data_IF_924136853482
#
_entry.id   IF_924136853482
#
_cell.length_a   1.000
_cell.length_b   1.000
_cell.length_c   1.000
_cell.angle_alpha   90.00
_cell.angle_beta   90.00
_cell.angle_gamma   90.00
#
_symmetry.space_group_name_H-M   'P 1'
#
loop_
_entity.id
_entity.type
_entity.pdbx_description
1 polymer ?
#
# COMPACT_ATOMS: atom_id res chain seq x y z
N UNK A 1 18.53 -13.97 -12.23
CA UNK A 1 18.23 -13.06 -13.36
C UNK A 1 18.35 -13.66 -14.49
N UNK A 2 19.22 -14.13 -15.06
CA UNK A 2 19.65 -15.56 -16.47
C UNK A 2 19.06 -16.41 -16.62
N UNK A 3 17.79 -17.30 -15.69
CA UNK A 3 17.40 -18.40 -16.26
C UNK A 3 16.28 -17.98 -16.37
N UNK A 4 15.37 -16.85 -15.85
CA UNK A 4 14.30 -16.16 -15.81
C UNK A 4 13.99 -15.41 -17.22
N UNK A 5 14.96 -14.96 -18.35
CA UNK A 5 15.06 -14.57 -19.12
C UNK A 5 14.74 -15.13 -20.87
N UNK A 6 15.13 -16.98 -20.39
CA UNK A 6 14.84 -17.30 -21.45
C UNK A 6 13.85 -18.84 -20.51
N UNK A 7 12.66 -18.99 -20.28
CA UNK A 7 12.29 -19.95 -19.70
C UNK A 7 11.75 -20.89 -20.41
N UNK A 8 12.51 -22.08 -20.64
CA UNK A 8 12.41 -23.32 -21.17
C UNK A 8 10.63 -23.53 -21.36
N UNK A 9 10.27 -24.25 -22.20
CA UNK A 9 9.17 -24.59 -22.40
C UNK A 9 8.43 -25.29 -21.73
N UNK A 10 9.27 -26.45 -21.18
CA UNK A 10 9.28 -27.70 -19.92
C UNK A 10 9.46 -27.48 -18.67
N UNK A 11 10.21 -26.30 -18.35
CA UNK A 11 10.07 -26.06 -16.85
C UNK A 11 8.62 -25.96 -16.25
N UNK A 12 8.82 -27.27 -15.51
CA UNK A 12 7.43 -27.54 -14.63
C UNK A 12 7.32 -26.70 -13.51
N UNK A 13 8.40 -26.04 -13.14
CA UNK A 13 8.00 -24.89 -11.81
C UNK A 13 7.46 -23.20 -12.70
N UNK A 14 8.02 -22.97 -14.01
CA UNK A 14 7.14 -21.83 -14.88
C UNK A 14 5.52 -22.19 -15.34
N UNK A 15 5.56 -23.62 -15.58
CA UNK A 15 4.51 -23.59 -16.03
C UNK A 15 2.84 -24.15 -14.62
N UNK A 16 3.63 -24.12 -13.68
CA UNK A 16 3.08 -24.19 -12.44
C UNK A 16 2.70 -23.02 -11.96
N UNK A 17 3.71 -22.12 -11.94
CA UNK A 17 3.45 -20.54 -11.44
C UNK A 17 2.70 -19.85 -12.84
N UNK A 18 2.44 -20.26 -14.05
CA UNK A 18 1.57 -19.68 -14.55
C UNK A 18 0.03 -19.86 -14.64
N UNK A 19 -0.08 -21.24 -14.11
CA UNK A 19 -1.28 -21.94 -13.86
C UNK A 19 -1.76 -21.45 -12.50
N UNK A 20 -1.08 -21.06 -11.09
CA UNK A 20 -1.00 -20.36 -10.18
C UNK A 20 -1.97 -18.99 -10.41
N UNK A 21 -0.99 -17.99 -10.95
CA UNK A 21 -1.69 -16.85 -12.01
C UNK A 21 -2.94 -17.18 -12.43
N UNK A 22 -2.61 -17.63 -13.07
CA UNK A 22 -4.16 -18.28 -14.13
C UNK A 22 -5.73 -18.02 -13.35
N UNK A 23 -5.41 -19.08 -12.10
CA UNK A 23 -6.09 -19.68 -10.95
C UNK A 23 -6.53 -17.95 -10.15
N UNK A 24 -5.74 -17.63 -9.96
CA UNK A 24 -5.81 -16.53 -9.12
C UNK A 24 -6.44 -15.11 -9.77
N UNK A 25 -5.89 -15.12 -11.17
CA UNK A 25 -7.14 -13.81 -12.10
C UNK A 25 -8.05 -14.47 -12.50
N UNK A 26 -8.55 -16.07 -12.48
CA UNK A 26 -9.96 -16.04 -12.52
C UNK A 26 -10.81 -16.32 -11.01
N UNK A 27 -10.45 -16.16 -10.04
CA UNK A 27 -10.92 -15.87 -9.00
C UNK A 27 -11.42 -14.27 -8.46
N UNK A 28 -10.43 -13.44 -9.33
CA UNK A 28 -10.65 -11.69 -9.28
C UNK A 28 -11.66 -11.70 -10.30
N UNK A 29 -12.02 -12.77 -11.33
CA UNK A 29 -13.05 -12.30 -12.29
C UNK A 29 -14.21 -12.60 -11.63
N UNK A 30 -14.36 -14.01 -11.28
CA UNK A 30 -15.64 -14.36 -10.52
C UNK A 30 -15.79 -13.38 -9.48
N UNK A 31 -14.88 -12.88 -8.43
CA UNK A 31 -15.57 -11.75 -7.56
C UNK A 31 -15.49 -10.08 -8.03
N UNK A 32 -15.35 -10.27 -9.24
CA UNK A 32 -15.44 -8.69 -10.09
C UNK A 32 -16.18 -7.41 -9.21
N UNK A 33 -16.93 -7.66 -8.93
CA UNK A 33 -17.97 -6.93 -8.90
C UNK A 33 -18.29 -6.97 -7.70
N UNK A 34 -17.41 -7.42 -6.77
CA UNK A 34 -17.46 -7.75 -4.92
C UNK A 34 -16.11 -6.63 -4.80
N UNK A 35 -14.82 -7.39 -5.81
CA UNK A 35 -13.98 -6.17 -5.89
C UNK A 35 -13.88 -4.89 -6.25
N UNK A 36 -14.57 -4.57 -7.46
CA UNK A 36 -14.48 -2.87 -7.68
C UNK A 36 -15.22 -2.30 -6.69
N UNK A 37 -16.62 -2.92 -6.15
CA UNK A 37 -17.16 -2.47 -4.51
C UNK A 37 -16.50 -2.08 -3.77
N UNK A 38 -15.28 -2.53 -3.21
CA UNK A 38 -14.88 -2.57 -2.15
C UNK A 38 -13.56 -1.69 -2.32
N UNK A 39 -12.69 -1.51 -3.55
CA UNK A 39 -12.05 -1.25 -3.55
C UNK A 39 -12.98 0.57 -3.66
N UNK A 40 -13.94 0.86 -4.08
CA UNK A 40 -14.12 2.27 -4.15
C UNK A 40 -14.92 2.59 -2.33
N UNK A 41 -14.85 1.49 -1.98
CA UNK A 41 -15.33 1.78 -0.52
C UNK A 41 -13.97 2.51 0.61
N UNK A 42 -13.01 1.24 0.29
CA UNK A 42 -11.57 1.78 0.58
C UNK A 42 -10.98 3.20 0.38
N UNK A 43 -11.61 3.60 -0.98
CA UNK A 43 -10.55 4.54 -1.82
C UNK A 43 -11.60 5.70 -0.83
N UNK A 44 -12.87 5.55 -0.82
CA UNK A 44 -13.25 6.97 -0.04
C UNK A 44 -13.06 7.13 1.42
N UNK A 45 -13.00 5.70 2.03
CA UNK A 45 -12.75 5.87 3.78
C UNK A 45 -11.04 5.99 3.76
N UNK A 46 -10.19 5.81 2.44
CA UNK A 46 -8.80 6.44 2.54
C UNK A 46 -9.08 8.06 2.51
N UNK A 47 -9.44 8.42 1.69
CA UNK A 47 -9.58 9.84 1.44
C UNK A 47 -10.03 10.83 2.20
N UNK A 48 -11.12 10.12 3.19
CA UNK A 48 -11.94 10.90 4.21
C UNK A 48 -10.66 10.76 5.40
N UNK A 49 -9.94 9.76 5.35
CA UNK A 49 -8.98 9.78 6.29
C UNK A 49 -7.45 10.43 6.32
N UNK A 50 -7.45 10.92 5.02
CA UNK A 50 -6.15 11.71 4.45
C UNK A 50 -7.07 13.18 5.08
N UNK A 51 -8.00 13.54 4.49
CA UNK A 51 -8.85 14.99 4.98
C UNK A 51 -8.72 15.07 5.92
N UNK A 52 -9.06 14.21 7.19
CA UNK A 52 -9.28 14.64 8.51
C UNK A 52 -7.75 14.72 9.23
N UNK A 53 -6.45 13.67 8.44
CA UNK A 53 -5.30 14.50 8.92
C UNK A 53 -4.85 15.70 8.47
N UNK A 54 -5.44 16.41 7.32
CA UNK A 54 -4.52 17.23 6.52
C UNK A 54 -5.41 18.35 6.92
N UNK A 55 -6.05 18.34 7.68
CA UNK A 55 -7.63 19.52 8.39
C UNK A 55 -6.49 20.28 9.29
N UNK A 56 -6.31 19.90 10.50
CA UNK A 56 -5.66 20.75 11.66
C UNK A 56 -3.93 21.15 12.45
N UNK A 57 -3.65 21.20 11.21
CA UNK A 57 -1.87 22.30 11.80
C UNK A 57 -2.73 23.67 11.80
N UNK A 58 -3.50 24.31 12.82
CA UNK A 58 -3.36 25.59 12.90
C UNK A 58 -2.12 26.12 13.52
N UNK A 59 -1.21 26.56 12.55
CA UNK A 59 -0.27 27.43 12.99
C UNK A 59 -0.02 28.95 13.03
N UNK A 60 0.29 29.30 14.27
CA UNK A 60 0.29 30.70 15.00
C UNK A 60 1.48 31.42 13.82
N UNK A 61 0.84 32.82 13.25
CA UNK A 61 1.73 33.34 12.16
C UNK A 61 1.58 34.92 12.11
N UNK A 62 2.62 35.37 11.09
CA UNK A 62 2.57 36.77 11.22
C UNK A 62 1.02 37.24 10.25
N UNK A 63 1.26 36.09 9.09
CA UNK A 63 -0.06 36.18 8.52
C UNK A 63 -1.25 35.38 8.47
N UNK A 64 -2.81 35.32 8.00
CA UNK A 64 -3.63 34.83 7.58
C UNK A 64 -5.07 35.52 8.32
N UNK A 65 -5.76 34.21 9.12
CA UNK A 65 -6.60 34.95 10.02
C UNK A 65 -6.87 35.50 11.24
N UNK A 66 -6.89 36.58 11.87
CA UNK A 66 -6.60 36.94 12.64
C UNK A 66 -7.40 36.18 13.89
N UNK A 67 -7.11 36.32 14.85
CA UNK A 67 -6.98 35.42 15.97
C UNK A 67 -7.39 36.69 17.39
N UNK A 68 -9.25 36.75 17.55
CA UNK A 68 -9.21 37.80 17.80
C UNK A 68 -8.97 38.16 19.46
N UNK A 69 -8.70 37.01 20.03
CA UNK A 69 -8.13 36.54 21.73
C UNK A 69 -6.70 37.15 22.00
N UNK A 70 -6.18 37.49 20.94
CA UNK A 70 -5.09 37.56 20.85
C UNK A 70 -4.64 39.28 20.64
N UNK A 71 -5.20 40.40 20.42
CA UNK A 71 -5.51 41.48 19.48
C UNK A 71 -5.14 42.38 21.24
N UNK A 72 -5.39 42.05 21.98
CA UNK A 72 -4.94 42.58 23.37
C UNK A 72 -3.56 42.92 23.42
N UNK A 73 -2.50 41.78 22.73
CA UNK A 73 -0.91 41.54 22.78
C UNK A 73 -0.44 43.11 22.02
N UNK A 74 -1.52 43.77 21.06
CA UNK A 74 -0.44 45.05 20.23
C UNK A 74 -0.42 45.84 20.88
N UNK A 75 1.36 45.90 21.06
CA UNK A 75 1.77 47.12 21.78
C UNK A 75 2.33 47.08 23.21
N UNK A 76 2.02 45.98 23.35
CA UNK A 76 2.47 45.23 24.35
C UNK A 76 3.21 43.97 24.81
N UNK A 77 3.65 43.34 23.56
CA UNK A 77 4.82 42.61 23.91
C UNK A 77 5.47 42.25 21.99
N UNK A 78 6.49 41.92 21.84
CA UNK A 78 6.86 42.27 20.44
C UNK A 78 6.69 41.18 20.13
N UNK A 79 5.48 40.31 20.16
CA UNK A 79 5.04 38.64 19.43
C UNK A 79 4.22 39.51 18.33
N UNK A 80 4.63 39.33 17.08
CA UNK A 80 3.75 39.10 15.75
C UNK A 80 3.00 38.41 15.73
N UNK A 81 2.56 37.55 16.23
CA UNK A 81 1.94 35.88 15.79
C UNK A 81 0.15 36.13 16.17
N UNK A 82 -0.19 37.43 15.89
CA UNK A 82 -1.47 37.35 15.92
C UNK A 82 -2.08 36.61 14.99
N UNK A 83 -2.21 36.16 13.46
CA UNK A 83 -3.08 35.31 13.17
C UNK A 83 -2.59 33.88 12.80
N UNK A 84 -3.45 32.99 12.78
CA UNK A 84 -3.77 31.32 12.60
C UNK A 84 -3.79 30.96 11.24
N UNK A 85 -2.48 30.07 10.62
CA UNK A 85 -2.77 29.76 9.88
C UNK A 85 -2.80 28.53 9.46
N UNK A 86 -4.01 28.08 8.65
CA UNK A 86 -3.96 26.18 8.48
C UNK A 86 -2.78 25.73 7.31
N UNK A 87 -1.93 25.11 7.65
CA UNK A 87 -0.79 24.72 7.01
C UNK A 87 -1.66 23.43 6.37
N UNK A 88 -1.82 23.14 5.43
CA UNK A 88 -2.23 22.20 4.83
C UNK A 88 -1.05 21.46 4.35
N UNK A 89 -0.59 19.98 5.24
CA UNK A 89 0.37 18.95 4.83
C UNK A 89 0.12 18.52 3.26
N UNK A 90 1.49 18.63 2.97
CA UNK A 90 1.08 17.54 1.82
C UNK A 90 0.64 16.08 1.69
N UNK A 91 -0.30 15.77 1.68
CA UNK A 91 -1.20 14.50 1.80
C UNK A 91 -0.47 13.07 1.60
N UNK A 92 1.29 13.59 1.16
CA UNK A 92 1.91 12.72 0.45
C UNK A 92 3.31 12.36 1.59
N UNK A 93 3.34 12.92 3.15
CA UNK A 93 4.31 12.68 3.96
C UNK A 93 4.24 11.05 4.43
N UNK A 94 3.65 10.31 4.07
CA UNK A 94 4.03 9.11 4.21
C UNK A 94 3.85 7.85 3.05
N UNK A 95 4.66 6.68 3.09
CA UNK A 95 4.69 5.49 2.49
C UNK A 95 3.73 4.25 2.72
N UNK A 96 3.24 3.41 2.43
CA UNK A 96 2.65 1.55 2.86
C UNK A 96 3.15 0.83 2.28
N UNK A 97 4.32 0.38 3.11
CA UNK A 97 4.23 -1.37 2.35
C UNK A 97 2.89 -2.56 3.32
N UNK A 98 2.51 -3.46 1.84
CA UNK A 98 2.02 -4.09 1.91
C UNK A 98 2.87 -5.79 2.26
N UNK A 99 2.87 -6.08 3.26
CA UNK A 99 3.96 -7.13 3.17
C UNK A 99 2.76 -8.15 3.24
N UNK A 100 2.86 -9.48 2.74
CA UNK A 100 2.16 -10.56 2.45
C UNK A 100 2.19 -12.07 2.85
N UNK A 101 2.00 -13.09 3.79
CA UNK A 101 2.32 -13.91 4.19
C UNK A 101 2.51 -15.02 3.15
N UNK A 102 3.39 -15.39 2.47
CA UNK A 102 3.50 -16.58 1.63
C UNK A 102 3.45 -18.10 2.42
N UNK A 103 3.29 -17.59 3.43
CA UNK A 103 3.33 -19.41 3.78
C UNK A 103 2.52 -20.92 3.73
N UNK A 104 2.66 -21.57 3.54
CA UNK A 104 1.91 -23.13 3.21
C UNK A 104 0.70 -23.10 3.76
N UNK A 105 0.83 -22.32 4.54
CA UNK A 105 -0.64 -22.46 5.51
C UNK A 105 -1.59 -21.36 4.54
N UNK A 106 -1.38 -20.55 3.84
CA UNK A 106 -1.77 -19.89 3.17
C UNK A 106 -2.58 -20.48 1.45
N UNK A 107 -1.92 -21.74 1.13
CA UNK A 107 -2.32 -22.56 0.31
C UNK A 107 -3.48 -22.90 -0.37
N UNK A 108 -4.52 -22.95 0.25
CA UNK A 108 -5.99 -23.39 0.44
C UNK A 108 -7.02 -21.72 -0.09
N UNK A 109 -6.44 -20.46 0.43
CA UNK A 109 -6.66 -19.57 0.40
C UNK A 109 -6.07 -18.24 -0.49
N UNK A 110 -4.92 -18.85 -1.22
CA UNK A 110 -4.37 -18.33 -2.01
C UNK A 110 -4.62 -17.04 -3.18
N UNK A 111 -6.22 -17.35 -3.57
CA UNK A 111 -6.55 -16.36 -4.68
C UNK A 111 -6.88 -15.61 -3.72
N UNK A 112 -7.60 -15.81 -2.67
CA UNK A 112 -8.51 -14.66 -2.22
C UNK A 112 -7.67 -13.85 -1.43
N UNK A 113 -5.80 -14.17 -0.92
CA UNK A 113 -5.62 -13.26 -0.27
C UNK A 113 -4.69 -12.67 -1.30
N UNK A 114 -4.09 -13.01 -3.04
CA UNK A 114 -4.00 -12.32 -4.03
C UNK A 114 -4.55 -11.48 -4.03
N UNK A 115 -6.52 -11.44 -4.32
CA UNK A 115 -7.14 -10.74 -4.30
C UNK A 115 -7.20 -9.46 -3.47
N UNK A 116 -7.20 -9.77 -2.17
CA UNK A 116 -7.35 -8.50 -1.27
C UNK A 116 -5.85 -8.14 -1.13
N UNK A 117 -5.08 -8.15 -1.32
CA UNK A 117 -3.66 -7.37 -1.89
C UNK A 117 -4.00 -6.25 -2.97
N UNK A 118 -4.73 -6.79 -4.13
CA UNK A 118 -4.74 -6.12 -5.25
C UNK A 118 -6.19 -5.31 -4.92
N UNK A 119 -6.89 -5.25 -4.65
CA UNK A 119 -7.80 -4.74 -3.68
C UNK A 119 -7.35 -3.22 -2.81
N UNK A 120 -6.23 -3.83 -1.72
CA UNK A 120 -5.39 -2.43 -0.89
C UNK A 120 -5.04 -1.94 -2.62
N UNK A 121 -3.93 -2.28 -2.98
CA UNK A 121 -3.06 -2.11 -3.88
C UNK A 121 -3.78 -1.08 -4.68
N UNK A 122 -4.89 -0.90 -5.74
CA UNK A 122 -5.47 -0.08 -6.42
C UNK A 122 -6.24 0.50 -5.91
N UNK A 123 -6.45 0.29 -4.19
CA UNK A 123 -7.33 1.51 -3.71
C UNK A 123 -6.29 2.66 -2.95
N UNK A 124 -5.28 2.44 -3.15
CA UNK A 124 -4.20 3.33 -2.73
C UNK A 124 -3.47 4.21 -4.01
N UNK A 125 -3.42 3.43 -4.69
CA UNK A 125 -3.26 4.01 -6.15
C UNK A 125 -4.33 4.49 -6.93
N UNK A 126 -5.78 4.65 -6.33
CA UNK A 126 -7.02 5.92 -6.43
C UNK A 126 -6.66 7.01 -5.53
N UNK A 127 -5.89 7.04 -4.65
CA UNK A 127 -5.64 7.77 -3.70
C UNK A 127 -3.99 8.88 -3.72
N UNK A 128 -3.24 8.59 -4.81
CA UNK A 128 -1.95 8.75 -5.14
C UNK A 128 -0.89 8.37 -3.88
N UNK A 129 -1.36 7.62 -3.33
CA UNK A 129 -0.42 7.02 -2.19
C UNK A 129 0.53 6.02 -2.70
N UNK A 130 1.54 6.40 -2.07
CA UNK A 130 2.93 5.57 -2.81
C UNK A 130 2.90 4.65 -1.85
N UNK A 131 3.05 3.02 -2.68
CA UNK A 131 3.17 1.94 -1.79
C UNK A 131 3.52 0.46 -2.51
N UNK A 132 4.54 -0.23 -1.69
CA UNK A 132 5.06 -1.23 -1.85
C UNK A 132 4.43 -2.39 -1.78
N UNK A 133 4.18 -3.21 -2.38
CA UNK A 133 3.68 -5.09 -2.57
C UNK A 133 4.86 -6.02 -2.59
N UNK A 134 4.93 -6.47 -0.88
CA UNK A 134 5.77 -8.06 -1.44
C UNK A 134 5.16 -8.97 -0.78
N UNK A 135 5.67 -10.14 -0.84
CA UNK A 135 5.38 -11.16 -0.29
C UNK A 135 6.52 -12.11 0.43
N UNK A 136 6.42 -12.21 1.70
CA UNK A 136 7.81 -12.70 2.49
C UNK A 136 7.18 -14.65 2.51
N UNK A 137 8.44 -15.59 2.73
CA UNK A 137 8.62 -16.77 2.99
C UNK A 137 9.66 -17.19 3.57
N UNK A 138 10.05 -18.11 4.58
CA UNK A 138 11.03 -18.20 5.37
C UNK A 138 11.23 -19.95 4.33
N UNK A 139 12.26 -19.54 3.97
CA UNK A 139 13.21 -21.49 3.57
C UNK A 139 14.67 -21.46 4.26
N UNK A 140 14.09 -22.56 5.22
CA UNK A 140 15.70 -22.87 6.13
C UNK A 140 15.67 -21.40 6.64
N UNK A 141 17.16 -20.92 6.75
CA UNK A 141 16.82 -20.01 7.57
C UNK A 141 17.50 -18.70 7.15
N UNK A 142 16.66 -18.41 5.64
CA UNK A 142 17.24 -17.67 4.83
C UNK A 142 15.41 -16.67 4.30
N UNK A 143 15.33 -15.89 4.69
CA UNK A 143 13.68 -14.96 4.36
C UNK A 143 13.99 -14.75 2.96
N UNK A 144 12.85 -15.00 2.21
CA UNK A 144 12.57 -14.61 0.41
C UNK A 144 11.78 -13.63 0.62
N UNK A 145 12.23 -12.83 0.18
CA UNK A 145 10.97 -11.46 -0.46
C UNK A 145 10.76 -11.27 -1.91
N UNK A 146 9.39 -11.58 -1.95
CA UNK A 146 9.19 -11.96 -3.43
C UNK A 146 8.26 -10.00 -3.80
N UNK A 147 8.76 -9.41 -4.26
CA UNK A 147 8.48 -8.16 -4.68
C UNK A 147 7.49 -8.43 -5.74
N UNK A 148 6.39 -7.20 -6.08
CA UNK A 148 5.40 -7.70 -6.87
C UNK A 148 5.11 -6.16 -7.34
N UNK A 149 4.96 -4.76 -6.67
CA UNK A 149 5.16 -3.78 -7.15
C UNK A 149 5.92 -3.12 -6.18
N UNK A 150 6.90 -1.63 -6.95
CA UNK A 150 7.60 -0.58 -6.10
C UNK A 150 6.95 0.80 -6.24
N UNK A 151 7.13 1.46 -4.94
CA UNK A 151 6.48 2.70 -4.50
C UNK A 151 6.03 3.79 -5.91
N UNK A 152 6.79 3.72 -7.14
CA UNK A 152 7.27 4.40 -8.58
C UNK A 152 6.33 3.49 -9.62
N UNK A 153 5.81 2.44 -9.57
CA UNK A 153 5.47 2.19 -10.47
C UNK A 153 3.94 2.11 -10.92
N UNK A 154 3.65 2.15 -12.04
CA UNK A 154 2.52 2.88 -12.98
C UNK A 154 1.08 1.63 -12.25
N UNK A 155 0.19 2.05 -12.20
CA UNK A 155 -0.86 1.64 -11.41
C UNK A 155 -1.15 0.11 -12.11
N UNK A 156 -0.64 -0.39 -13.27
CA UNK A 156 -0.63 -1.66 -14.17
C UNK A 156 0.17 -2.51 -13.57
N UNK A 157 1.36 -2.02 -12.70
CA UNK A 157 1.89 -2.90 -11.97
C UNK A 157 1.42 -3.75 -10.57
N UNK A 158 -0.24 -3.04 -10.46
CA UNK A 158 -1.10 -4.21 -9.43
C UNK A 158 -1.09 -5.17 -10.21
N UNK A 159 -0.88 -5.46 -11.36
CA UNK A 159 -1.75 -7.34 -11.80
C UNK A 159 -0.35 -8.10 -11.58
N UNK A 160 0.65 -7.88 -11.24
CA UNK A 160 1.94 -8.25 -10.73
C UNK A 160 1.73 -9.20 -9.22
N UNK A 161 0.46 -8.32 -8.53
CA UNK A 161 0.02 -8.96 -7.29
C UNK A 161 -0.22 -10.69 -7.81
N UNK A 162 -0.99 -10.48 -8.87
CA UNK A 162 -1.41 -12.12 -8.92
C UNK A 162 -0.26 -13.13 -9.21
N UNK A 163 0.44 -12.64 -9.60
CA UNK A 163 1.63 -13.73 -9.29
C UNK A 163 2.23 -14.37 -8.16
N UNK A 164 1.49 -14.01 -7.20
CA UNK A 164 1.47 -14.47 -5.73
C UNK A 164 1.76 -16.34 -5.50
N UNK A 165 2.27 -16.66 -4.93
CA UNK A 165 2.39 -17.82 -5.01
C UNK A 165 2.96 -18.43 -3.38
N UNK A 166 2.00 -19.57 -2.81
CA UNK A 166 2.03 -19.75 -1.48
C UNK A 166 3.71 -20.51 -1.48
N UNK A 167 4.24 -21.08 -0.48
CA UNK A 167 5.48 -21.52 -0.38
C UNK A 167 5.65 -21.72 0.71
N UNK A 168 6.97 -22.65 1.41
CA UNK A 168 7.69 -22.74 2.58
C UNK A 168 7.17 -22.50 3.89
N UNK A 169 7.77 -22.73 5.09
CA UNK A 169 7.50 -22.31 6.17
C UNK A 169 7.64 -20.64 6.50
N UNK A 170 7.41 -20.25 7.54
CA UNK A 170 6.79 -18.68 7.70
C UNK A 170 7.77 -18.58 9.25
N UNK A 171 8.80 -17.75 9.30
CA UNK A 171 9.23 -17.13 10.66
C UNK A 171 9.08 -15.60 10.65
N UNK A 172 7.84 -14.90 10.92
CA UNK A 172 7.74 -13.65 11.26
C UNK A 172 8.79 -12.68 11.71
N UNK A 173 9.39 -12.71 12.39
CA UNK A 173 10.33 -12.22 13.06
C UNK A 173 11.13 -11.84 12.29
N UNK A 174 11.62 -12.81 11.30
CA UNK A 174 12.91 -12.18 10.46
C UNK A 174 12.85 -11.47 9.53
N UNK A 175 11.50 -11.75 9.05
CA UNK A 175 10.90 -11.06 7.95
C UNK A 175 10.45 -9.76 7.87
N UNK A 176 9.82 -9.16 9.41
CA UNK A 176 9.93 -7.71 9.12
C UNK A 176 11.36 -7.16 9.57
N UNK A 177 12.23 -7.98 10.31
CA UNK A 177 13.56 -7.26 10.16
C UNK A 177 14.54 -7.13 8.83
N UNK A 178 14.40 -7.94 7.81
CA UNK A 178 15.18 -7.96 6.09
C UNK A 178 14.53 -6.83 5.86
#
# INVERSE_FOLDING_TARGET
>A
EGILKNPVRDNYQYQYAKRLRNKNIWIYHDKHRIAKRNIAILTELLKKALVIRSENQEVLSDRGTIVPSRLWRIGRSGEANLFKRILRGDNTDFVVDILIDASGSQMSRQGDVALQAYMISSALSNVDIPHRVMSYCTFWDHTILHRFREYDDPVSADEDIFNYVTSSNNRDGLAIKA
#
